data_IF_119678305175
#
_entry.id   IF_119678305175
#
_cell.length_a   1.000
_cell.length_b   1.000
_cell.length_c   1.000
_cell.angle_alpha   90.00
_cell.angle_beta   90.00
_cell.angle_gamma   90.00
#
_symmetry.space_group_name_H-M   'P 1'
#
loop_
_entity.id
_entity.type
_entity.pdbx_description
1 polymer ?
#
# COMPACT_ATOMS: atom_id res chain seq x y z
N UNK A 1 58.36 -42.22 -58.98
CA UNK A 1 59.65 -41.85 -58.87
C UNK A 1 60.31 -40.69 -58.21
N UNK A 2 61.37 -40.48 -56.93
CA UNK A 2 62.28 -39.66 -56.60
C UNK A 2 61.59 -38.11 -56.57
N UNK A 3 61.57 -37.31 -55.46
CA UNK A 3 62.41 -37.38 -54.02
C UNK A 3 62.98 -35.99 -54.33
N UNK A 4 62.67 -35.24 -53.26
CA UNK A 4 63.77 -34.22 -52.63
C UNK A 4 64.30 -32.64 -52.96
N UNK A 5 63.48 -32.02 -51.94
CA UNK A 5 64.04 -30.62 -50.83
C UNK A 5 64.80 -29.53 -51.79
N UNK A 6 64.66 -28.33 -50.83
CA UNK A 6 65.52 -27.06 -50.87
C UNK A 6 64.95 -26.14 -51.69
N UNK A 7 64.86 -24.80 -50.66
CA UNK A 7 65.14 -24.32 -49.66
C UNK A 7 64.62 -22.80 -49.36
N UNK A 8 64.48 -21.83 -48.40
CA UNK A 8 65.16 -21.17 -47.52
C UNK A 8 64.54 -19.74 -48.70
N UNK A 9 63.77 -18.61 -47.38
CA UNK A 9 63.56 -17.53 -47.71
C UNK A 9 62.72 -16.86 -46.56
N UNK A 10 63.64 -16.12 -45.48
CA UNK A 10 62.84 -15.59 -44.00
C UNK A 10 62.24 -14.35 -44.66
N UNK A 11 60.91 -13.99 -44.48
CA UNK A 11 60.90 -12.07 -44.62
C UNK A 11 60.14 -12.05 -43.01
N UNK A 12 60.88 -11.07 -42.49
CA UNK A 12 60.51 -10.78 -41.31
C UNK A 12 59.08 -9.32 -41.22
N UNK A 13 58.45 -9.17 -40.96
CA UNK A 13 57.27 -8.27 -40.85
C UNK A 13 57.23 -7.89 -39.59
N UNK A 14 57.78 -6.89 -38.58
CA UNK A 14 57.48 -6.52 -37.60
C UNK A 14 56.13 -5.61 -37.81
N UNK A 15 54.88 -6.04 -37.28
CA UNK A 15 54.00 -5.01 -37.15
C UNK A 15 53.45 -5.20 -35.46
N UNK A 16 53.64 -3.66 -35.53
CA UNK A 16 53.29 -3.37 -33.92
C UNK A 16 51.77 -3.36 -33.83
N UNK A 17 51.41 -4.29 -33.18
CA UNK A 17 49.99 -4.58 -32.74
C UNK A 17 49.97 -3.33 -31.48
N UNK A 18 49.74 -1.65 -31.15
CA UNK A 18 49.21 -1.14 -30.64
C UNK A 18 47.77 -1.48 -30.02
N UNK A 19 47.80 -2.62 -29.25
CA UNK A 19 46.00 -3.18 -28.39
C UNK A 19 46.21 -1.56 -27.69
N UNK A 20 44.88 -1.33 -27.94
CA UNK A 20 44.33 0.14 -27.01
C UNK A 20 43.41 -0.74 -26.15
N UNK A 21 43.82 -0.85 -24.80
CA UNK A 21 43.48 -1.28 -23.98
C UNK A 21 41.93 -0.54 -23.53
N UNK A 22 40.69 -0.82 -24.23
CA UNK A 22 39.39 0.42 -23.87
C UNK A 22 39.15 0.19 -22.50
N UNK A 23 39.24 0.66 -21.34
CA UNK A 23 38.49 0.29 -20.14
C UNK A 23 37.53 -0.16 -20.24
N UNK A 24 37.13 -1.19 -19.77
CA UNK A 24 36.07 -2.16 -19.18
C UNK A 24 35.13 -1.10 -18.66
N UNK A 25 34.18 -0.36 -19.13
CA UNK A 25 33.13 0.45 -18.80
C UNK A 25 32.58 -1.19 -17.71
N UNK A 26 32.73 -0.92 -16.29
CA UNK A 26 31.54 -1.96 -15.11
C UNK A 26 30.22 -1.55 -15.26
N UNK A 27 29.21 -2.11 -16.07
CA UNK A 27 28.47 -1.68 -15.86
C UNK A 27 27.76 -1.43 -14.30
N UNK A 28 27.62 -0.69 -14.33
CA UNK A 28 26.92 -0.62 -12.60
C UNK A 28 25.90 -1.32 -12.42
N UNK A 29 25.58 -2.64 -11.47
CA UNK A 29 25.18 -3.48 -11.30
C UNK A 29 23.81 -2.96 -10.96
N UNK A 30 22.52 -3.28 -11.30
CA UNK A 30 21.19 -2.59 -10.72
C UNK A 30 20.94 -2.59 -9.60
N UNK A 31 20.52 -1.53 -9.19
CA UNK A 31 20.19 -1.14 -7.38
C UNK A 31 19.73 -2.39 -6.50
N UNK A 32 20.07 -2.55 -5.86
CA UNK A 32 19.05 -3.34 -4.57
C UNK A 32 17.90 -3.35 -4.41
N UNK A 33 17.14 -4.14 -3.91
CA UNK A 33 15.27 -3.77 -3.50
C UNK A 33 15.34 -3.08 -1.98
N UNK A 34 16.52 -2.94 -1.28
CA UNK A 34 16.61 -1.97 -0.05
C UNK A 34 17.29 -0.86 -0.56
N UNK A 35 18.28 -0.69 -1.36
CA UNK A 35 18.51 0.78 -2.06
C UNK A 35 17.20 1.53 -2.52
N UNK A 36 16.66 0.85 -3.94
CA UNK A 36 15.48 1.23 -4.13
C UNK A 36 14.78 1.73 -3.15
N UNK A 37 14.40 1.44 -2.17
CA UNK A 37 13.00 1.79 -1.05
C UNK A 37 13.38 2.93 -0.29
N UNK A 38 14.96 2.38 -0.06
CA UNK A 38 16.03 3.65 0.76
C UNK A 38 15.65 4.48 -0.06
N UNK A 39 15.63 4.69 -1.53
CA UNK A 39 16.08 5.98 -2.35
C UNK A 39 14.47 6.42 -2.00
N UNK A 40 13.18 6.04 -2.74
CA UNK A 40 12.03 6.32 -2.38
C UNK A 40 11.92 7.12 -1.19
N UNK A 41 12.10 6.44 -0.02
CA UNK A 41 11.99 6.43 1.29
C UNK A 41 12.39 8.43 1.50
N UNK A 42 13.62 8.45 0.89
CA UNK A 42 14.45 9.60 1.37
C UNK A 42 13.71 10.87 0.16
N UNK A 43 12.76 10.42 -1.01
CA UNK A 43 12.55 11.11 -1.78
C UNK A 43 11.12 11.71 -1.27
N UNK A 44 10.59 10.77 -0.37
CA UNK A 44 9.47 11.18 0.71
C UNK A 44 9.77 12.06 1.89
N UNK A 45 10.90 12.28 2.38
CA UNK A 45 11.49 13.18 3.29
C UNK A 45 12.10 14.19 2.70
N UNK A 46 11.36 14.90 1.49
CA UNK A 46 12.12 16.58 0.95
C UNK A 46 10.67 17.09 1.05
N UNK A 47 11.29 18.45 0.92
CA UNK A 47 9.99 19.18 1.33
C UNK A 47 8.89 18.89 0.70
N UNK A 48 7.53 19.37 1.74
CA UNK A 48 6.23 19.41 0.71
C UNK A 48 5.88 20.79 0.27
N UNK A 49 5.69 20.59 -0.94
CA UNK A 49 5.16 22.22 -1.30
C UNK A 49 3.69 22.44 -1.38
N UNK A 50 2.90 23.28 -0.82
CA UNK A 50 1.66 23.53 -0.46
C UNK A 50 1.10 24.48 -1.30
N UNK A 51 -0.20 24.63 -1.85
CA UNK A 51 -0.62 26.33 -2.22
C UNK A 51 -1.16 26.66 -1.25
N UNK A 52 -1.29 27.99 -1.29
CA UNK A 52 -1.44 29.14 -0.34
C UNK A 52 -2.45 28.60 0.42
N UNK A 53 -3.82 28.07 0.34
CA UNK A 53 -4.95 27.32 0.74
C UNK A 53 -4.62 26.15 1.35
N UNK A 54 -3.32 25.29 1.29
CA UNK A 54 -2.92 24.17 1.35
C UNK A 54 -4.02 23.45 1.52
N UNK A 55 -5.24 23.15 0.53
CA UNK A 55 -6.51 22.56 0.16
C UNK A 55 -5.58 21.47 -1.02
N UNK A 56 -4.11 21.77 -1.29
CA UNK A 56 -3.16 21.19 -1.94
C UNK A 56 -1.66 20.89 -1.87
N UNK A 57 -1.27 20.10 -1.50
CA UNK A 57 0.40 19.92 -1.21
C UNK A 57 1.13 18.96 -2.62
N UNK A 58 2.28 18.92 -2.74
CA UNK A 58 3.27 18.00 -3.53
C UNK A 58 4.31 17.75 -2.61
N UNK A 59 4.61 16.16 -3.17
CA UNK A 59 6.07 16.17 -3.06
C UNK A 59 7.02 15.58 -4.67
N UNK A 60 7.14 16.54 -5.12
CA UNK A 60 7.69 16.64 -6.50
C UNK A 60 8.52 15.15 -6.71
N UNK A 61 9.62 15.14 -5.61
CA UNK A 61 10.26 14.12 -5.63
C UNK A 61 10.13 12.94 -6.02
N UNK A 62 9.27 12.48 -5.25
CA UNK A 62 8.36 11.26 -5.02
C UNK A 62 6.81 11.19 -5.92
N UNK A 63 6.43 12.16 -7.20
CA UNK A 63 5.12 12.56 -7.78
C UNK A 63 4.06 12.24 -7.02
N UNK A 64 3.76 12.86 -5.84
CA UNK A 64 3.15 12.30 -4.53
C UNK A 64 2.21 13.90 -4.68
N UNK A 65 0.90 14.21 -4.58
CA UNK A 65 0.06 14.81 -4.36
C UNK A 65 -0.89 14.53 -3.51
N UNK A 66 -1.20 15.92 -2.76
CA UNK A 66 -2.37 15.56 -1.77
C UNK A 66 -3.02 16.68 -1.99
N UNK A 67 -4.36 16.26 -1.69
CA UNK A 67 -5.78 16.41 -2.23
C UNK A 67 -6.94 16.49 -1.21
N UNK A 68 -7.26 17.90 -0.56
CA UNK A 68 -7.96 18.35 0.63
C UNK A 68 -7.40 17.62 2.31
N UNK A 69 -6.34 17.27 2.28
CA UNK A 69 -5.80 16.68 3.34
C UNK A 69 -4.99 17.56 4.46
N UNK A 70 -5.91 18.94 4.45
CA UNK A 70 -5.30 19.96 5.96
C UNK A 70 -5.98 19.43 7.12
N UNK A 71 -6.80 18.51 7.15
CA UNK A 71 -7.42 17.71 8.28
C UNK A 71 -6.59 16.41 8.74
N UNK A 72 -5.82 15.55 8.17
CA UNK A 72 -5.58 14.66 7.93
C UNK A 72 -4.28 14.44 9.17
N UNK A 73 -4.46 13.26 10.29
CA UNK A 73 -5.82 12.33 10.28
C UNK A 73 -7.45 12.47 10.54
N UNK A 74 -7.27 13.43 11.68
CA UNK A 74 -8.36 14.30 12.00
C UNK A 74 -8.70 15.66 12.02
N UNK A 75 -9.73 15.95 12.46
CA UNK A 75 -10.59 17.01 12.17
C UNK A 75 -9.39 17.98 13.66
N UNK A 76 -8.74 17.94 13.52
CA UNK A 76 -7.58 18.67 14.73
C UNK A 76 -7.18 20.08 14.52
N UNK A 77 -6.90 20.96 15.40
CA UNK A 77 -6.65 22.65 15.27
C UNK A 77 -5.09 22.79 14.75
N UNK A 78 -4.46 21.45 14.55
CA UNK A 78 -2.95 21.61 13.96
C UNK A 78 -2.47 22.53 12.62
N UNK A 79 -2.03 22.86 12.08
CA UNK A 79 -1.34 24.04 11.16
C UNK A 79 -1.81 22.37 9.78
N UNK A 80 -2.34 22.99 8.98
CA UNK A 80 -2.29 22.42 7.46
C UNK A 80 -0.94 21.64 7.02
N UNK A 81 0.20 22.16 7.43
CA UNK A 81 1.99 21.63 7.22
C UNK A 81 1.68 20.54 7.74
N UNK A 82 1.58 20.55 8.93
CA UNK A 82 1.81 19.35 10.29
C UNK A 82 0.88 18.20 9.70
N UNK A 83 -0.61 18.81 9.49
CA UNK A 83 -1.26 17.21 8.91
C UNK A 83 -0.69 16.76 7.43
N UNK A 84 -0.17 17.36 6.37
CA UNK A 84 0.67 16.81 5.26
C UNK A 84 1.44 16.50 5.76
N UNK A 85 2.81 16.98 6.75
CA UNK A 85 3.64 15.89 7.32
C UNK A 85 3.07 14.83 8.23
N UNK A 86 2.24 14.52 9.31
CA UNK A 86 1.93 12.69 9.56
C UNK A 86 1.37 12.18 8.45
N UNK A 87 0.56 13.01 7.12
CA UNK A 87 0.30 11.97 6.23
C UNK A 87 1.50 10.71 5.31
N UNK A 88 2.35 12.09 5.31
CA UNK A 88 3.75 11.78 4.71
C UNK A 88 4.32 10.60 5.55
N UNK A 89 4.17 11.26 6.90
CA UNK A 89 4.87 10.07 8.05
C UNK A 89 4.40 8.48 7.94
N UNK A 90 3.05 8.17 7.48
CA UNK A 90 2.31 7.28 7.95
C UNK A 90 2.53 6.86 6.74
N UNK A 91 2.43 7.22 5.39
CA UNK A 91 3.08 6.72 4.04
C UNK A 91 4.38 5.82 4.12
N UNK A 92 5.16 7.16 4.66
CA UNK A 92 6.59 6.44 4.84
C UNK A 92 6.77 5.48 5.55
N UNK A 93 6.61 4.88 6.81
CA UNK A 93 6.15 3.89 7.93
C UNK A 93 5.82 2.80 7.21
N UNK A 94 4.66 3.20 6.69
CA UNK A 94 3.42 2.05 5.92
C UNK A 94 4.58 1.14 4.66
N UNK A 95 4.88 2.18 3.76
CA UNK A 95 6.24 1.52 3.24
C UNK A 95 7.06 0.65 3.17
N UNK A 96 8.24 1.44 4.70
CA UNK A 96 9.10 0.69 4.96
C UNK A 96 8.58 -0.54 5.45
N UNK A 97 7.68 -0.66 6.33
CA UNK A 97 7.47 -1.87 7.31
C UNK A 97 6.67 -2.74 6.40
N UNK A 98 6.36 -2.25 5.51
CA UNK A 98 4.92 -2.93 4.49
C UNK A 98 5.48 -4.22 3.60
N UNK A 99 6.30 -3.35 2.70
CA UNK A 99 7.77 -3.39 1.63
C UNK A 99 8.38 -4.71 2.71
N UNK A 100 9.63 -4.02 3.78
CA UNK A 100 10.33 -4.59 4.39
C UNK A 100 9.74 -6.36 4.50
N UNK A 101 8.37 -6.28 5.13
CA UNK A 101 8.11 -7.51 5.38
C UNK A 101 7.52 -8.66 4.33
N UNK A 102 6.90 -7.75 2.91
CA UNK A 102 6.75 -8.74 2.05
C UNK A 102 8.25 -9.00 1.11
N UNK A 103 9.57 -8.26 1.48
CA UNK A 103 10.72 -9.11 1.10
C UNK A 103 11.56 -9.65 2.24
N UNK A 104 10.71 -10.38 3.31
CA UNK A 104 11.36 -11.03 3.79
C UNK A 104 12.01 -10.82 5.59
N UNK A 105 12.53 -9.58 5.22
CA UNK A 105 12.83 -8.93 6.73
C UNK A 105 12.49 -8.20 7.40
N UNK A 106 11.08 -8.73 7.74
CA UNK A 106 10.28 -8.60 8.95
C UNK A 106 10.87 -9.27 10.39
N UNK A 107 10.07 -9.72 11.61
CA UNK A 107 10.02 -10.49 12.30
C UNK A 107 8.88 -11.29 12.32
N UNK A 108 7.63 -11.10 11.04
CA UNK A 108 7.09 -12.23 10.04
C UNK A 108 8.25 -13.49 9.13
N UNK A 109 9.47 -13.02 9.42
CA UNK A 109 10.13 -14.05 8.98
C UNK A 109 9.94 -13.93 6.93
N UNK A 110 10.96 -14.84 6.43
CA UNK A 110 10.36 -15.00 4.94
C UNK A 110 9.07 -15.74 4.58
N UNK A 111 8.44 -15.00 3.94
CA UNK A 111 7.16 -15.28 3.18
C UNK A 111 7.26 -16.14 1.76
N UNK A 112 6.42 -16.88 1.41
CA UNK A 112 6.36 -17.37 0.19
C UNK A 112 6.67 -16.36 -1.21
N UNK A 113 7.60 -16.72 -1.89
CA UNK A 113 8.34 -15.39 -2.87
C UNK A 113 7.18 -14.76 -3.49
N UNK A 114 6.19 -15.46 -3.62
CA UNK A 114 5.27 -14.35 -4.30
C UNK A 114 4.98 -13.14 -3.88
N UNK A 115 5.19 -13.28 -2.50
CA UNK A 115 5.18 -11.54 -1.82
C UNK A 115 6.23 -10.86 -2.11
N UNK A 116 7.85 -10.96 -2.07
CA UNK A 116 8.65 -10.37 -2.46
C UNK A 116 8.22 -9.85 -4.18
N UNK A 117 7.78 -10.88 -4.71
CA UNK A 117 7.34 -10.63 -6.34
C UNK A 117 6.07 -9.23 -6.25
N UNK A 118 5.48 -9.28 -5.32
CA UNK A 118 4.37 -8.39 -4.67
C UNK A 118 5.42 -7.23 -4.88
N UNK A 119 6.26 -6.96 -3.88
CA UNK A 119 6.88 -5.81 -3.23
C UNK A 119 7.61 -5.23 -4.53
N UNK A 120 8.39 -6.10 -5.07
CA UNK A 120 9.55 -5.44 -6.44
C UNK A 120 7.64 -5.03 -7.42
N UNK A 121 6.25 -5.47 -7.52
CA UNK A 121 5.79 -4.77 -8.34
C UNK A 121 5.32 -3.11 -7.86
N UNK A 122 5.27 -3.14 -6.33
CA UNK A 122 5.09 -2.01 -5.71
C UNK A 122 5.89 -0.82 -5.93
N UNK A 123 6.92 -1.63 -5.77
CA UNK A 123 8.28 -0.23 -5.65
C UNK A 123 8.15 0.00 -7.31
N UNK A 124 7.71 -1.02 -8.04
CA UNK A 124 7.85 0.05 -9.71
C UNK A 124 6.68 1.21 -10.36
N UNK A 125 5.23 0.90 -9.01
CA UNK A 125 4.06 2.05 -9.39
C UNK A 125 4.96 2.80 -8.53
N UNK A 126 4.99 2.37 -7.10
CA UNK A 126 5.42 3.84 -7.02
C UNK A 126 6.97 4.93 -7.27
N UNK A 127 7.73 4.13 -8.09
CA UNK A 127 8.89 4.68 -9.00
C UNK A 127 8.76 5.56 -10.27
N UNK A 128 7.58 4.86 -11.11
CA UNK A 128 6.77 5.59 -11.91
C UNK A 128 6.74 6.92 -12.13
N UNK A 129 6.62 7.58 -13.20
CA UNK A 129 6.47 8.86 -13.82
C UNK A 129 4.98 9.23 -13.24
N UNK A 130 4.10 8.05 -13.07
CA UNK A 130 2.57 8.57 -12.39
C UNK A 130 2.36 9.50 -11.06
N UNK A 131 1.75 10.50 -10.83
CA UNK A 131 1.39 10.81 -10.05
C UNK A 131 0.64 9.92 -9.01
N UNK A 132 1.13 9.58 -8.01
CA UNK A 132 0.43 9.23 -6.68
C UNK A 132 -0.28 10.31 -6.13
N UNK A 133 -1.84 10.11 -6.30
CA UNK A 133 -3.04 11.00 -5.69
C UNK A 133 -3.13 10.55 -3.64
N UNK A 134 -3.16 11.35 -3.42
CA UNK A 134 -3.80 11.11 -1.55
C UNK A 134 -4.65 12.14 -2.13
N UNK A 135 -6.42 12.25 -1.53
CA UNK A 135 -7.50 13.15 -1.68
C UNK A 135 -7.73 12.74 -0.43
N UNK A 136 -8.29 13.78 0.51
CA UNK A 136 -9.12 13.31 1.95
C UNK A 136 -10.03 14.40 1.38
N UNK A 137 -11.57 13.34 1.96
CA UNK A 137 -13.07 13.99 2.16
C UNK A 137 -13.54 13.61 3.52
N UNK A 138 -14.57 14.34 3.62
CA UNK A 138 -15.47 14.52 4.65
C UNK A 138 -16.51 13.63 5.10
N UNK A 139 -16.46 12.40 5.18
CA UNK A 139 -17.36 11.59 5.52
C UNK A 139 -18.53 11.18 4.20
N UNK A 140 -17.85 10.52 3.23
CA UNK A 140 -18.28 10.41 1.56
C UNK A 140 -18.09 8.78 1.33
N UNK A 141 -17.41 8.38 2.24
CA UNK A 141 -16.97 6.64 1.31
C UNK A 141 -17.09 5.69 2.40
N UNK A 142 -17.77 5.97 3.01
CA UNK A 142 -18.19 5.11 4.59
C UNK A 142 -17.52 4.30 5.11
N UNK A 143 -16.16 4.38 4.64
CA UNK A 143 -14.63 3.38 5.15
C UNK A 143 -13.81 4.63 5.24
N UNK A 144 -12.19 3.50 5.59
CA UNK A 144 -11.48 4.19 6.75
C UNK A 144 -10.61 5.40 4.93
N UNK A 145 -10.05 3.85 4.03
CA UNK A 145 -9.56 5.11 3.12
C UNK A 145 -10.59 3.80 1.99
N UNK A 146 -10.35 4.53 0.28
CA UNK A 146 -10.51 3.30 -0.71
C UNK A 146 -9.57 3.92 -1.62
N UNK A 147 -8.45 2.81 -2.10
CA UNK A 147 -7.81 3.32 -3.58
C UNK A 147 -8.82 2.84 -4.67
N UNK A 148 -8.39 3.35 -5.84
CA UNK A 148 -8.54 2.50 -7.30
C UNK A 148 -7.97 1.66 -7.72
N UNK A 149 -7.92 0.79 -8.47
CA UNK A 149 -7.48 -0.69 -8.93
C UNK A 149 -6.69 0.07 -10.60
N UNK A 150 -5.96 -1.07 -10.92
CA UNK A 150 -5.53 -0.89 -12.28
C UNK A 150 -7.19 -1.07 -13.31
N UNK A 151 -7.32 0.01 -14.32
CA UNK A 151 -8.38 -0.63 -15.10
C UNK A 151 -8.41 -1.89 -15.34
N UNK A 152 -8.86 -3.03 -15.37
CA UNK A 152 -9.26 -3.95 -16.26
C UNK A 152 -10.57 -3.79 -17.25
N UNK A 153 -10.25 -4.16 -18.79
CA UNK A 153 -11.42 -3.77 -19.54
C UNK A 153 -12.32 -5.49 -19.14
N UNK A 154 -11.98 -6.52 -18.67
CA UNK A 154 -12.96 -7.33 -18.63
C UNK A 154 -13.05 -7.08 -17.23
N UNK A 155 -13.26 -6.52 -16.41
CA UNK A 155 -13.54 -6.50 -14.51
C UNK A 155 -15.15 -5.65 -14.92
N UNK A 156 -15.93 -6.19 -14.10
CA UNK A 156 -17.38 -5.27 -14.12
C UNK A 156 -17.31 -4.80 -13.36
N UNK A 157 -17.89 -3.28 -13.55
CA UNK A 157 -18.03 -2.61 -12.96
C UNK A 157 -18.38 -2.27 -11.04
N UNK A 158 -16.95 -2.06 -9.88
CA UNK A 158 -17.47 -2.62 -9.26
C UNK A 158 -18.38 -1.14 -8.11
N UNK A 159 -19.22 -0.87 -7.37
CA UNK A 159 -19.90 -0.28 -6.62
C UNK A 159 -18.60 0.89 -5.85
N UNK A 160 -17.59 0.73 -5.95
CA UNK A 160 -15.96 1.59 -5.17
C UNK A 160 -15.97 2.23 -6.37
N UNK A 161 -16.35 1.62 -7.50
CA UNK A 161 -15.02 3.02 -9.07
C UNK A 161 -16.40 4.11 -8.85
N UNK A 162 -17.34 3.68 -8.52
CA UNK A 162 -17.91 5.38 -8.21
C UNK A 162 -17.72 6.06 -7.01
N UNK A 163 -17.21 5.55 -5.96
CA UNK A 163 -16.65 6.03 -4.90
C UNK A 163 -15.00 6.70 -5.55
N UNK A 164 -14.28 6.55 -6.15
CA UNK A 164 -13.22 6.26 -6.47
C UNK A 164 -12.83 7.66 -8.13
N UNK A 165 -14.34 7.92 -8.50
CA UNK A 165 -14.36 8.63 -9.81
C UNK A 165 -14.06 10.06 -9.39
N UNK A 166 -13.60 10.45 -11.00
CA UNK A 166 -12.30 11.26 -11.09
C UNK A 166 -10.93 11.15 -9.69
N UNK A 167 -10.71 10.23 -9.20
CA UNK A 167 -9.48 10.08 -8.61
C UNK A 167 -8.30 9.43 -9.64
N UNK A 168 -7.27 9.94 -9.94
CA UNK A 168 -6.26 9.26 -11.00
C UNK A 168 -5.41 8.26 -10.86
N UNK A 169 -5.12 6.87 -11.07
CA UNK A 169 -4.81 5.92 -10.78
C UNK A 169 -3.18 6.14 -10.90
N UNK A 170 -2.38 6.28 -10.10
CA UNK A 170 -2.64 5.22 -8.38
C UNK A 170 -3.31 6.41 -7.62
N UNK A 171 -4.02 5.96 -7.01
CA UNK A 171 -4.97 7.27 -6.04
C UNK A 171 -5.05 6.50 -4.80
N UNK A 172 -5.40 7.16 -3.82
CA UNK A 172 -6.15 6.83 -2.66
C UNK A 172 -6.84 7.89 -1.75
N UNK A 173 -8.13 7.53 -1.87
CA UNK A 173 -9.39 8.16 -1.04
C UNK A 173 -9.15 8.04 0.25
N UNK A 174 -9.29 8.98 0.94
CA UNK A 174 -8.89 8.97 2.55
C UNK A 174 -10.23 9.96 3.11
N UNK A 175 -10.79 9.26 4.63
CA UNK A 175 -11.46 9.87 4.89
C UNK A 175 -11.70 10.28 6.40
N UNK A 176 -11.62 11.56 6.26
CA UNK A 176 -10.59 11.78 7.86
C UNK A 176 -11.76 11.77 8.99
N UNK A 177 -12.93 12.06 9.12
CA UNK A 177 -13.83 11.92 9.96
C UNK A 177 -14.12 10.62 10.34
N UNK A 178 -14.12 9.41 9.22
CA UNK A 178 -14.23 8.51 9.85
C UNK A 178 -12.52 7.77 10.47
N UNK A 179 -11.65 8.35 9.84
CA UNK A 179 -10.49 8.17 10.87
C UNK A 179 -10.63 8.21 11.92
N UNK A 180 -11.38 9.65 12.28
CA UNK A 180 -11.25 9.73 13.48
C UNK A 180 -12.50 9.26 14.73
N UNK A 181 -13.00 8.82 14.44
CA UNK A 181 -14.04 7.92 14.92
C UNK A 181 -14.78 9.20 15.28
N UNK A 182 -15.66 9.83 14.17
CA UNK A 182 -16.25 11.52 14.19
C UNK A 182 -17.47 11.09 12.89
N UNK A 183 -18.47 11.74 13.04
CA UNK A 183 -19.60 11.52 12.37
C UNK A 183 -19.75 13.19 11.74
N UNK A 184 -19.77 13.69 10.22
CA UNK A 184 -20.02 14.58 9.69
C UNK A 184 -20.83 15.30 10.17
N UNK A 185 -21.62 16.43 9.61
CA UNK A 185 -22.96 17.20 9.26
C UNK A 185 -23.37 17.47 8.17
N UNK A 186 -22.90 16.26 7.20
CA UNK A 186 -23.50 16.70 6.01
C UNK A 186 -24.34 15.74 5.68
N UNK A 187 -24.91 14.80 6.34
CA UNK A 187 -26.12 14.06 6.12
C UNK A 187 -27.68 14.58 6.62
N UNK A 188 -28.32 14.11 5.81
CA UNK A 188 -29.76 14.63 6.49
C UNK A 188 -30.18 13.63 7.56
N UNK A 189 -31.12 14.31 8.47
CA UNK A 189 -31.69 13.70 9.52
C UNK A 189 -32.07 12.20 9.28
N UNK A 190 -32.73 11.63 8.59
CA UNK A 190 -33.13 10.04 8.13
C UNK A 190 -31.41 9.63 7.71
N UNK A 191 -30.62 9.70 7.49
CA UNK A 191 -29.25 8.91 7.36
C UNK A 191 -29.15 9.01 8.76
N UNK A 192 -29.14 10.11 9.97
CA UNK A 192 -28.53 9.88 11.12
C UNK A 192 -29.44 9.02 11.88
N UNK A 193 -30.45 9.05 11.94
CA UNK A 193 -31.74 8.27 12.49
C UNK A 193 -31.41 6.37 12.31
N UNK A 194 -31.35 5.86 10.73
CA UNK A 194 -31.14 5.16 9.99
C UNK A 194 -30.16 4.21 9.94
N UNK A 195 -29.07 4.99 9.47
CA UNK A 195 -28.14 4.18 9.60
C UNK A 195 -26.93 4.29 10.46
N UNK A 196 -27.00 5.12 11.63
CA UNK A 196 -26.05 5.48 12.34
C UNK A 196 -26.58 5.30 13.60
N UNK A 197 -28.02 4.91 13.68
CA UNK A 197 -29.01 5.19 15.08
C UNK A 197 -28.82 6.16 16.00
N UNK A 198 -28.63 7.47 15.60
CA UNK A 198 -28.31 8.07 16.70
C UNK A 198 -29.44 8.53 17.17
N UNK A 199 -29.80 9.57 18.46
CA UNK A 199 -30.81 9.89 19.15
C UNK A 199 -31.29 11.08 19.17
N UNK A 200 -32.40 12.08 19.63
CA UNK A 200 -32.57 13.00 18.98
C UNK A 200 -31.37 14.21 19.49
N UNK A 201 -30.94 13.86 20.96
CA UNK A 201 -29.89 14.84 21.20
C UNK A 201 -28.81 14.54 20.50
N UNK A 202 -28.15 13.54 19.80
CA UNK A 202 -26.70 13.49 19.29
C UNK A 202 -27.60 14.31 18.01
N UNK A 203 -28.78 13.76 17.36
CA UNK A 203 -28.42 14.61 15.84
C UNK A 203 -29.13 16.19 16.47
N UNK A 204 -29.37 16.84 17.09
CA UNK A 204 -29.72 18.43 17.56
C UNK A 204 -27.60 18.87 17.46
N UNK A 205 -26.82 18.02 18.53
CA UNK A 205 -25.34 18.09 18.77
C UNK A 205 -25.04 18.79 17.19
N UNK A 206 -25.36 17.20 16.31
CA UNK A 206 -24.63 17.00 15.22
C UNK A 206 -25.10 18.39 14.28
N UNK A 207 -26.68 19.01 14.20
CA UNK A 207 -27.31 20.32 13.29
C UNK A 207 -26.82 21.31 14.03
N UNK A 208 -26.05 21.84 15.35
CA UNK A 208 -24.85 22.62 15.63
C UNK A 208 -23.53 22.73 14.66
N UNK A 209 -23.18 21.63 13.87
CA UNK A 209 -22.39 21.95 13.16
C UNK A 209 -20.70 21.26 13.95
N UNK A 210 -21.36 20.95 15.25
CA UNK A 210 -20.07 19.86 15.40
C UNK A 210 -19.96 18.81 15.20
N UNK A 211 -18.96 18.23 14.68
CA UNK A 211 -18.62 16.64 14.87
C UNK A 211 -18.97 15.54 15.92
N UNK A 212 -19.83 14.93 15.99
CA UNK A 212 -20.09 13.82 16.77
C UNK A 212 -18.99 12.18 17.33
N UNK A 213 -18.47 12.75 18.19
CA UNK A 213 -17.72 11.39 18.26
C UNK A 213 -18.51 10.76 19.37
N UNK A 214 -18.67 8.97 18.78
CA UNK A 214 -19.49 7.92 19.32
C UNK A 214 -18.44 7.89 20.22
N UNK A 215 -18.68 6.73 21.18
CA UNK A 215 -18.11 6.02 22.18
C UNK A 215 -18.04 4.49 21.27
N UNK A 216 -18.44 3.76 20.57
CA UNK A 216 -19.01 3.12 19.50
C UNK A 216 -18.15 3.19 18.34
N UNK A 217 -17.58 3.98 17.21
CA UNK A 217 -17.04 4.60 16.55
C UNK A 217 -15.51 4.19 16.65
N UNK A 218 -15.32 3.43 16.27
CA UNK A 218 -13.96 2.88 16.62
C UNK A 218 -13.03 3.84 15.83
N UNK A 219 -11.60 4.66 16.24
CA UNK A 219 -10.76 5.56 15.97
C UNK A 219 -9.87 4.88 15.47
N UNK A 220 -9.53 4.96 13.81
CA UNK A 220 -8.33 4.11 13.60
C UNK A 220 -7.41 4.39 13.62
N UNK A 221 -6.18 3.81 14.27
CA UNK A 221 -4.86 3.89 14.91
C UNK A 221 -3.37 3.48 14.24
N UNK A 222 -3.72 2.22 13.57
CA UNK A 222 -2.39 1.99 12.62
C UNK A 222 -2.90 2.39 11.51
N UNK A 223 -2.63 3.58 11.19
CA UNK A 223 -2.36 4.20 9.88
C UNK A 223 -1.79 4.52 8.79
N UNK A 224 -0.50 3.87 9.04
CA UNK A 224 0.73 3.69 8.25
C UNK A 224 0.26 1.94 7.70
N UNK A 225 -0.26 1.22 8.60
CA UNK A 225 -0.92 -0.17 8.09
C UNK A 225 -1.93 -0.01 6.76
N UNK A 226 -2.77 0.71 7.49
CA UNK A 226 -4.15 1.26 6.52
C UNK A 226 -3.37 1.98 5.11
N UNK A 227 -2.65 2.98 5.46
CA UNK A 227 -1.64 3.98 3.81
C UNK A 227 -1.12 2.44 3.37
N UNK A 228 -0.73 1.58 3.67
CA UNK A 228 -0.04 0.37 2.79
C UNK A 228 -0.96 -0.37 2.46
N UNK A 229 -1.81 -0.58 3.01
CA UNK A 229 -3.35 -1.91 2.26
C UNK A 229 -3.91 -1.03 1.63
N UNK A 230 -3.97 0.38 1.23
CA UNK A 230 -4.72 1.00 0.07
C UNK A 230 -3.69 1.13 -0.69
N UNK A 231 -2.16 1.31 -0.80
CA UNK A 231 -1.28 0.84 -1.98
C UNK A 231 -1.07 -0.72 -2.79
N UNK A 232 -1.31 -1.46 -1.58
CA UNK A 232 -1.51 -2.67 -2.37
C UNK A 232 -2.59 -3.02 -3.53
N UNK A 233 -3.82 -2.35 -3.54
CA UNK A 233 -4.95 -2.36 -4.27
C UNK A 233 -4.67 -2.21 -5.55
N UNK A 234 -3.47 -0.85 -5.66
CA UNK A 234 -3.08 -0.67 -6.61
C UNK A 234 -2.27 -1.53 -7.56
N UNK A 235 -2.19 -2.89 -7.31
CA UNK A 235 -1.77 -4.03 -7.90
C UNK A 235 -2.75 -5.24 -8.13
N UNK A 236 -3.94 -4.60 -8.03
CA UNK A 236 -5.28 -5.47 -8.25
C UNK A 236 -5.60 -6.43 -7.49
N UNK A 237 -5.22 -6.02 -6.31
CA UNK A 237 -5.47 -7.28 -5.12
C UNK A 237 -7.12 -6.18 -4.60
N UNK A 238 -7.63 -6.92 -4.15
CA UNK A 238 -9.09 -6.92 -4.29
C UNK A 238 -9.63 -7.79 -2.83
N UNK A 239 -10.44 -6.87 -1.68
CA UNK A 239 -10.78 -7.82 -1.02
C UNK A 239 -11.98 -8.78 -1.26
N UNK A 240 -11.67 -10.12 -0.92
CA UNK A 240 -12.89 -11.35 -1.22
C UNK A 240 -12.34 -12.66 0.06
N UNK A 241 -13.71 -13.18 -0.17
CA UNK A 241 -14.45 -13.99 0.77
C UNK A 241 -14.04 -15.40 -0.12
N UNK A 242 -13.93 -15.48 -1.69
CA UNK A 242 -13.84 -16.45 -2.60
C UNK A 242 -12.10 -16.88 -2.90
N UNK A 243 -11.77 -15.99 -2.35
CA UNK A 243 -10.11 -15.87 -3.13
C UNK A 243 -9.37 -15.04 -1.97
N UNK A 244 -7.90 -15.14 -1.76
CA UNK A 244 -7.07 -15.17 -1.11
C UNK A 244 -6.89 -13.74 -0.81
N UNK A 245 -7.55 -13.49 0.50
CA UNK A 245 -7.43 -11.68 0.46
C UNK A 245 -6.19 -10.89 1.08
N UNK A 246 -5.18 -11.12 0.27
CA UNK A 246 -3.91 -10.52 0.13
C UNK A 246 -3.74 -9.34 0.68
N UNK A 247 -4.41 -8.47 0.64
CA UNK A 247 -4.31 -6.80 1.35
C UNK A 247 -4.95 -7.09 2.87
N UNK A 248 -6.00 -7.92 2.92
CA UNK A 248 -6.03 -7.98 4.80
C UNK A 248 -4.55 -8.38 5.41
N UNK A 249 -4.55 -9.82 4.70
CA UNK A 249 -3.26 -10.68 4.87
C UNK A 249 -2.16 -10.05 4.91
N UNK A 250 -1.77 -8.69 4.30
CA UNK A 250 -0.54 -8.08 4.74
C UNK A 250 -0.68 -7.43 5.70
N UNK A 251 -1.66 -6.37 5.52
CA UNK A 251 -2.21 -5.75 6.67
C UNK A 251 -1.74 -6.59 8.30
N UNK A 252 -2.85 -7.49 8.63
CA UNK A 252 -3.20 -8.34 9.84
C UNK A 252 -1.42 -8.75 10.06
N UNK A 253 -0.46 -9.71 8.75
CA UNK A 253 0.60 -9.92 9.61
C UNK A 253 1.64 -9.25 9.63
N UNK A 254 1.78 -7.59 8.84
CA UNK A 254 3.05 -7.02 8.49
C UNK A 254 2.46 -5.92 10.30
N UNK A 255 1.63 -5.58 10.22
CA UNK A 255 1.31 -4.33 10.95
C UNK A 255 0.76 -5.06 12.39
N UNK A 256 1.08 -6.02 12.88
CA UNK A 256 0.66 -6.76 14.24
C UNK A 256 -1.03 -7.08 14.57
N UNK A 257 -1.67 -7.52 13.29
CA UNK A 257 -2.96 -7.92 13.34
C UNK A 257 -3.67 -6.86 13.05
N UNK A 258 -4.71 -7.11 13.98
CA UNK A 258 -6.04 -5.96 13.80
C UNK A 258 -5.58 -4.97 14.59
N UNK A 259 -6.26 -3.70 14.29
CA UNK A 259 -6.58 -2.60 15.46
C UNK A 259 -8.29 -2.20 15.90
N UNK A 260 -8.99 -3.61 16.14
CA UNK A 260 -10.19 -3.55 16.16
C UNK A 260 -10.17 -4.21 17.94
N UNK A 261 -8.73 -5.29 18.03
CA UNK A 261 -8.54 -6.11 18.69
C UNK A 261 -7.47 -5.59 20.13
N UNK A 262 -8.26 -5.51 20.97
CA UNK A 262 -7.43 -4.92 22.47
C UNK A 262 -6.58 -5.64 23.11
N UNK A 263 -7.01 -7.50 23.26
CA UNK A 263 -6.63 -8.18 23.95
C UNK A 263 -5.61 -8.57 22.73
N UNK A 264 -4.25 -8.74 23.04
CA UNK A 264 -3.00 -8.28 22.87
C UNK A 264 -2.63 -9.72 22.41
N UNK A 265 -3.16 -10.64 23.50
CA UNK A 265 -2.72 -12.10 22.84
C UNK A 265 -3.30 -12.77 21.75
N UNK A 266 -5.17 -12.43 21.62
CA UNK A 266 -5.53 -13.13 20.74
C UNK A 266 -5.23 -12.28 18.98
N UNK A 267 -4.83 -10.57 19.76
CA UNK A 267 -4.54 -10.08 18.01
C UNK A 267 -3.40 -10.46 17.65
N UNK A 268 -2.52 -10.92 18.41
CA UNK A 268 -1.12 -12.32 18.03
C UNK A 268 -1.24 -13.11 17.40
N UNK A 269 -2.29 -13.92 17.83
CA UNK A 269 -2.24 -15.43 17.30
C UNK A 269 -3.05 -15.22 16.28
N UNK A 270 -4.19 -13.78 16.10
CA UNK A 270 -4.65 -13.74 14.54
C UNK A 270 -3.87 -13.23 13.50
N UNK A 271 -2.41 -12.52 14.07
CA UNK A 271 -1.09 -12.01 13.04
C UNK A 271 -0.49 -12.95 12.52
N UNK A 272 -0.48 -14.12 13.55
CA UNK A 272 0.23 -15.21 13.21
C UNK A 272 -0.20 -16.03 12.47
N UNK A 273 -1.33 -16.05 12.38
CA UNK A 273 -2.49 -17.06 11.23
C UNK A 273 -2.41 -16.78 10.06
N UNK A 274 -2.36 -14.82 10.04
CA UNK A 274 -2.31 -14.13 8.42
C UNK A 274 -0.68 -14.84 7.86
N UNK A 275 0.34 -14.51 8.76
CA UNK A 275 1.57 -14.78 8.77
C UNK A 275 1.71 -15.84 7.94
N UNK A 276 1.27 -17.14 8.53
CA UNK A 276 1.33 -18.82 8.44
C UNK A 276 0.38 -18.38 7.18
N UNK A 277 -0.40 -18.20 6.88
CA UNK A 277 -1.37 -17.95 5.44
C UNK A 277 -0.14 -17.37 4.66
N UNK A 278 0.58 -16.56 4.28
CA UNK A 278 1.13 -15.71 3.68
C UNK A 278 2.68 -16.84 3.52
N UNK A 279 3.19 -17.62 4.00
CA UNK A 279 3.98 -18.59 3.99
C UNK A 279 3.22 -19.91 3.38
N UNK A 280 2.37 -20.21 2.97
CA UNK A 280 1.92 -21.56 2.61
C UNK A 280 2.26 -21.56 0.82
N UNK A 281 3.42 -22.36 0.87
CA UNK A 281 3.84 -22.73 -0.15
C UNK A 281 2.71 -23.82 -1.02
N UNK A 282 2.09 -24.61 -0.11
CA UNK A 282 1.16 -24.85 -1.65
C UNK A 282 -0.06 -23.58 -1.69
N UNK A 283 -0.42 -23.16 -1.12
CA UNK A 283 -1.94 -22.36 -1.80
C UNK A 283 -0.83 -21.16 -2.46
N UNK A 284 0.53 -20.54 -2.38
CA UNK A 284 1.04 -19.83 -3.08
C UNK A 284 1.45 -20.02 -4.53
N UNK A 285 1.94 -21.32 -4.58
CA UNK A 285 2.72 -22.02 -5.97
C UNK A 285 1.82 -22.86 -6.51
N UNK A 286 0.07 -22.25 -6.52
CA UNK A 286 -0.82 -22.98 -7.61
C UNK A 286 -1.46 -21.71 -8.56
N UNK A 287 -2.17 -22.17 -9.12
CA UNK A 287 -3.30 -21.44 -10.13
C UNK A 287 -4.24 -20.65 -9.58
N UNK A 288 -4.86 -19.29 -9.56
CA UNK A 288 -5.88 -18.77 -9.18
C UNK A 288 -7.11 -19.74 -8.98
N UNK A 289 -7.60 -20.39 -9.63
CA UNK A 289 -8.79 -21.60 -9.19
C UNK A 289 -8.50 -22.79 -8.34
N UNK A 290 -7.14 -22.77 -8.32
CA UNK A 290 -6.73 -23.56 -7.21
C UNK A 290 -6.58 -23.04 -5.81
N UNK A 291 -6.02 -21.96 -5.82
CA UNK A 291 -5.78 -20.67 -4.70
C UNK A 291 -7.71 -20.97 -4.00
N UNK A 292 -8.19 -20.91 -4.92
CA UNK A 292 -9.81 -20.26 -4.88
C UNK A 292 -10.19 -21.43 -3.96
N UNK A 293 -9.66 -22.78 -4.19
CA UNK A 293 -10.27 -24.01 -3.69
C UNK A 293 -9.46 -24.43 -2.31
N UNK A 294 -8.18 -23.95 -2.39
CA UNK A 294 -7.81 -24.19 -1.29
C UNK A 294 -8.07 -23.39 -0.13
N UNK A 295 -8.36 -22.28 -0.44
CA UNK A 295 -8.83 -20.73 0.64
C UNK A 295 -9.58 -21.48 1.24
N UNK A 296 -11.05 -21.95 0.51
CA UNK A 296 -12.08 -22.29 1.42
C UNK A 296 -11.72 -24.21 2.08
N UNK A 297 -10.69 -24.85 1.17
CA UNK A 297 -10.80 -25.87 2.14
C UNK A 297 -9.94 -25.61 3.05
N UNK A 298 -9.09 -24.84 3.32
CA UNK A 298 -8.38 -24.53 4.53
C UNK A 298 -8.63 -23.67 5.36
N UNK A 299 -9.59 -22.97 5.24
CA UNK A 299 -11.07 -22.20 5.90
C UNK A 299 -10.19 -20.87 5.96
N UNK A 300 -9.25 -20.71 4.94
CA UNK A 300 -8.34 -19.11 5.65
C UNK A 300 -9.78 -18.27 5.31
N UNK A 301 -10.61 -18.20 4.51
CA UNK A 301 -11.63 -17.35 4.18
C UNK A 301 -12.44 -16.92 5.50
N UNK A 302 -12.27 -17.46 6.71
CA UNK A 302 -12.87 -17.69 8.22
C UNK A 302 -11.82 -16.37 8.88
N UNK A 303 -10.78 -16.37 9.02
CA UNK A 303 -10.00 -15.55 9.15
C UNK A 303 -10.44 -14.14 9.68
N UNK A 304 -10.81 -13.48 8.56
CA UNK A 304 -11.10 -12.04 8.99
C UNK A 304 -12.47 -11.88 9.12
N UNK A 305 -13.90 -13.23 9.35
CA UNK A 305 -14.93 -13.26 10.09
C UNK A 305 -14.27 -13.16 11.55
N UNK A 306 -14.02 -14.20 12.04
CA UNK A 306 -12.97 -14.15 13.07
C UNK A 306 -12.82 -13.28 14.07
N UNK A 307 -11.74 -12.05 12.96
CA UNK A 307 -11.21 -11.31 13.16
C UNK A 307 -12.47 -9.97 14.22
N UNK A 308 -13.35 -10.08 13.33
CA UNK A 308 -14.70 -9.14 13.05
C UNK A 308 -15.29 -9.52 13.73
N UNK A 309 -15.98 -10.95 14.43
CA UNK A 309 -16.84 -11.42 14.89
C UNK A 309 -16.13 -11.16 16.60
N UNK A 310 -14.50 -11.27 16.48
CA UNK A 310 -14.65 -11.00 18.58
C UNK A 310 -14.90 -10.04 18.72
N UNK A 311 -15.05 -9.98 20.39
CA UNK A 311 -15.29 -8.59 21.02
C UNK A 311 -14.79 -9.20 22.08
N UNK A 312 -13.90 -8.00 22.54
CA UNK A 312 -12.82 -7.96 24.23
C UNK A 312 -14.39 -8.12 25.19
#
# INVERSE_FOLDING_TARGET
MYGLKQKNGVLLLLSSLLIASAPSVSAASAPSFEQRLTTFLTKLSQPILASSTHKQASIPSANIQYQGCQNYPYHNTGSAQTSHKVLTNDIKQGLEKGLSCLAGKSPAGQLHPYHEYQALKLMKVLESDKTKTVRCVEDEIFAYAIANTPVNPHRKPHPQDKLTAGLPYPGILVDTFRLSGAISNKHDEATYRDFYNLDDEQINVINTGKPLKLAGMHRYKKRDGLMFHEMIHWLGHEHSSIYPDTTHLYETCCFGGSDFISDETKNKNFQQQACNILKDDELWGKSEYQQMRLWKYKEYDQLKRAMRGYSD
#
